data_IF_360149145016
#
_entry.id   IF_360149145016
#
_cell.length_a   1.000
_cell.length_b   1.000
_cell.length_c   1.000
_cell.angle_alpha   90.00
_cell.angle_beta   90.00
_cell.angle_gamma   90.00
#
_symmetry.space_group_name_H-M   'P 1'
#
loop_
_entity.id
_entity.type
_entity.pdbx_description
1 polymer ?
#
# COMPACT_ATOMS: atom_id res chain seq x y z
N UNK A 1 -46.07 57.61 -5.17
CA UNK A 1 -47.68 56.88 -5.08
C UNK A 1 -47.53 56.03 -3.63
N UNK A 2 -48.26 56.76 -2.97
CA UNK A 2 -49.29 56.03 -1.66
C UNK A 2 -48.40 54.48 -1.18
N UNK A 3 -48.10 54.17 0.23
CA UNK A 3 -48.38 54.58 1.52
C UNK A 3 -49.06 52.71 1.28
N UNK A 4 -49.82 51.96 2.80
CA UNK A 4 -49.24 52.00 4.45
C UNK A 4 -48.45 50.72 4.64
N UNK A 5 -47.77 50.67 5.65
CA UNK A 5 -48.00 50.98 6.73
C UNK A 5 -48.78 50.17 7.79
N UNK A 6 -48.21 49.34 8.86
CA UNK A 6 -48.51 48.99 9.97
C UNK A 6 -47.61 48.53 11.18
N UNK A 7 -46.92 49.68 11.93
CA UNK A 7 -46.13 48.90 13.22
C UNK A 7 -47.39 49.29 14.45
N UNK A 8 -47.49 48.16 15.28
CA UNK A 8 -48.09 48.12 16.39
C UNK A 8 -47.02 48.38 17.29
N UNK A 9 -46.78 49.58 18.30
CA UNK A 9 -46.33 49.55 19.74
C UNK A 9 -47.21 48.82 20.52
N UNK A 10 -46.22 48.33 21.55
CA UNK A 10 -46.96 48.40 23.07
C UNK A 10 -46.40 47.80 24.11
N UNK A 11 -45.72 48.61 25.27
CA UNK A 11 -45.54 48.73 26.19
C UNK A 11 -44.58 47.80 27.67
N UNK A 12 -43.77 48.55 27.71
CA UNK A 12 -42.70 47.79 28.74
C UNK A 12 -43.99 48.25 30.32
N UNK A 13 -43.63 47.12 30.69
CA UNK A 13 -43.73 47.12 32.40
C UNK A 13 -43.36 45.78 32.72
N UNK A 14 -42.47 46.24 34.33
CA UNK A 14 -41.77 45.31 34.92
C UNK A 14 -42.95 44.02 35.89
N UNK A 15 -42.13 42.68 35.58
CA UNK A 15 -42.65 42.30 37.06
C UNK A 15 -41.34 40.93 37.89
N UNK A 16 -40.26 41.17 38.30
CA UNK A 16 -39.81 40.27 39.28
C UNK A 16 -39.95 39.00 38.99
N UNK A 17 -38.70 38.41 39.38
CA UNK A 17 -38.41 37.06 39.98
C UNK A 17 -38.67 35.78 39.54
N UNK A 18 -38.37 34.86 39.75
CA UNK A 18 -37.55 33.79 40.21
C UNK A 18 -36.85 32.87 39.29
N UNK A 19 -35.56 31.88 40.00
CA UNK A 19 -34.53 31.68 39.32
C UNK A 19 -35.23 30.08 39.14
N UNK A 20 -34.77 29.53 37.83
CA UNK A 20 -34.69 28.23 37.17
C UNK A 20 -33.48 27.97 36.18
N UNK A 21 -32.24 27.78 36.85
CA UNK A 21 -31.15 27.13 36.47
C UNK A 21 -31.54 25.93 35.41
N UNK A 22 -31.73 26.04 34.35
CA UNK A 22 -31.76 25.72 32.89
C UNK A 22 -29.92 24.95 32.85
N UNK A 23 -29.37 24.19 33.26
CA UNK A 23 -28.43 23.44 32.88
C UNK A 23 -28.21 23.39 31.26
N UNK A 24 -28.03 24.12 30.36
CA UNK A 24 -27.52 23.78 29.13
C UNK A 24 -26.32 22.64 29.46
N UNK A 25 -26.58 21.24 29.41
CA UNK A 25 -25.51 20.15 29.35
C UNK A 25 -25.02 20.37 27.75
N UNK A 26 -23.86 20.80 27.74
CA UNK A 26 -22.87 21.20 26.68
C UNK A 26 -22.51 19.49 26.28
N UNK A 27 -22.79 18.27 25.00
CA UNK A 27 -22.76 17.60 24.65
C UNK A 27 -21.26 18.37 24.19
N UNK A 28 -20.28 17.50 25.36
CA UNK A 28 -18.97 17.90 24.61
C UNK A 28 -18.61 16.30 23.81
N UNK A 29 -18.88 16.60 22.42
CA UNK A 29 -18.83 15.39 21.57
C UNK A 29 -17.41 14.96 21.55
N UNK A 30 -16.74 14.04 22.92
CA UNK A 30 -15.69 13.01 23.21
C UNK A 30 -14.95 12.53 21.95
N UNK A 31 -14.41 13.15 21.26
CA UNK A 31 -13.67 12.40 20.49
C UNK A 31 -13.61 10.90 20.44
N UNK A 32 -14.49 10.12 20.30
CA UNK A 32 -14.69 8.49 20.70
C UNK A 32 -13.06 7.97 19.52
N UNK A 33 -12.19 8.01 20.71
CA UNK A 33 -11.18 6.91 20.34
C UNK A 33 -12.21 5.95 19.29
N UNK A 34 -11.57 5.11 18.48
CA UNK A 34 -12.47 4.09 17.64
C UNK A 34 -11.74 3.19 18.42
N UNK A 35 -13.11 2.12 19.17
CA UNK A 35 -13.33 1.52 19.94
C UNK A 35 -12.09 0.35 20.09
N UNK A 36 -11.10 0.32 20.81
CA UNK A 36 -9.92 -0.69 20.92
C UNK A 36 -10.63 -2.11 20.30
N UNK A 37 -10.28 -2.57 19.64
CA UNK A 37 -10.04 -3.94 18.90
C UNK A 37 -9.94 -4.95 20.19
N UNK A 38 -10.59 -5.43 20.94
CA UNK A 38 -10.57 -5.94 22.52
C UNK A 38 -9.43 -6.66 22.05
N UNK A 39 -8.23 -6.34 22.84
CA UNK A 39 -6.46 -7.05 22.35
C UNK A 39 -7.02 -8.33 22.23
N UNK A 40 -6.34 -8.70 20.87
CA UNK A 40 -6.91 -10.17 20.72
C UNK A 40 -5.75 -11.12 21.09
N UNK A 41 -5.83 -11.64 21.84
CA UNK A 41 -5.03 -13.01 22.47
C UNK A 41 -3.86 -13.17 21.34
N UNK A 42 -3.46 -13.04 20.43
CA UNK A 42 -2.88 -14.07 19.40
C UNK A 42 -1.92 -14.99 20.02
N UNK A 43 -1.57 -15.11 21.37
CA UNK A 43 -1.07 -16.29 21.49
C UNK A 43 -1.94 -17.75 21.75
N UNK A 44 -3.37 -17.29 21.40
CA UNK A 44 -4.04 -18.49 21.09
C UNK A 44 -4.51 -18.68 19.87
N UNK A 45 -4.33 -17.89 19.08
CA UNK A 45 -4.19 -17.90 17.18
C UNK A 45 -3.31 -18.57 16.53
N UNK A 46 -3.77 -19.85 16.20
CA UNK A 46 -2.69 -20.48 15.16
C UNK A 46 -1.89 -19.68 14.36
N UNK A 47 -0.85 -19.80 14.58
CA UNK A 47 0.29 -19.12 13.61
C UNK A 47 0.92 -19.93 12.26
N UNK A 48 1.05 -20.09 11.46
CA UNK A 48 0.97 -20.42 9.86
C UNK A 48 2.45 -19.47 9.47
N UNK A 49 3.88 -20.27 9.24
CA UNK A 49 4.95 -19.76 8.64
C UNK A 49 4.45 -20.02 7.29
N UNK A 50 4.79 -18.52 6.47
CA UNK A 50 4.53 -18.87 4.49
C UNK A 50 6.07 -18.26 4.35
N UNK A 51 6.68 -19.52 4.06
CA UNK A 51 8.19 -19.03 2.78
C UNK A 51 7.88 -18.36 1.93
N UNK A 52 8.20 -16.95 1.79
CA UNK A 52 8.11 -16.10 0.60
C UNK A 52 9.54 -16.16 -0.11
N UNK A 53 9.88 -15.88 -1.25
CA UNK A 53 10.95 -16.04 -1.92
C UNK A 53 11.26 -14.79 -3.47
N UNK A 54 12.33 -14.52 -3.72
CA UNK A 54 12.50 -13.42 -4.93
C UNK A 54 12.49 -13.92 -6.17
N UNK A 55 11.30 -13.66 -6.76
CA UNK A 55 10.50 -14.23 -8.09
C UNK A 55 11.62 -13.32 -8.99
N UNK A 56 12.51 -12.32 -8.80
CA UNK A 56 13.41 -11.77 -10.05
C UNK A 56 12.48 -11.01 -11.62
N UNK A 57 12.96 -11.28 -12.53
CA UNK A 57 12.11 -11.07 -13.87
C UNK A 57 11.33 -12.15 -14.39
N UNK A 58 11.07 -13.03 -13.50
CA UNK A 58 9.77 -14.01 -13.91
C UNK A 58 8.54 -13.61 -14.66
N UNK A 59 8.80 -12.78 -15.90
CA UNK A 59 7.50 -12.35 -16.38
C UNK A 59 6.25 -13.68 -16.77
N UNK A 60 4.91 -13.13 -17.08
CA UNK A 60 4.01 -13.76 -17.38
C UNK A 60 4.53 -14.44 -19.29
N UNK A 61 4.80 -13.68 -19.55
CA UNK A 61 5.58 -13.81 -21.06
C UNK A 61 6.47 -14.67 -20.75
N UNK A 62 7.68 -14.74 -19.59
CA UNK A 62 8.93 -16.05 -20.14
C UNK A 62 8.14 -17.23 -19.20
N UNK A 63 7.03 -17.03 -18.53
CA UNK A 63 6.42 -18.21 -18.12
C UNK A 63 5.78 -19.09 -19.20
N UNK A 64 4.83 -18.52 -19.73
CA UNK A 64 4.57 -18.75 -21.13
C UNK A 64 5.33 -19.10 -22.07
N UNK A 65 6.83 -19.15 -21.91
CA UNK A 65 7.46 -18.93 -22.91
C UNK A 65 8.45 -20.30 -23.01
N UNK A 66 9.36 -20.89 -24.37
CA UNK A 66 9.69 -22.29 -24.01
C UNK A 66 11.03 -21.53 -23.47
N UNK A 67 11.55 -20.68 -22.70
CA UNK A 67 12.50 -20.05 -21.90
C UNK A 67 12.31 -20.81 -20.89
N UNK A 68 10.61 -21.42 -20.00
CA UNK A 68 10.28 -21.81 -19.18
C UNK A 68 10.22 -23.18 -19.25
N UNK A 69 11.70 -23.74 -19.37
CA UNK A 69 11.71 -25.39 -20.19
C UNK A 69 10.90 -26.53 -19.36
N UNK A 70 10.22 -26.68 -20.16
CA UNK A 70 9.54 -28.07 -19.89
C UNK A 70 7.82 -27.20 -19.13
N UNK A 71 7.74 -26.45 -18.49
CA UNK A 71 6.58 -25.64 -18.11
C UNK A 71 5.83 -24.98 -18.50
N UNK A 72 6.02 -23.97 -19.68
CA UNK A 72 5.96 -23.28 -20.60
C UNK A 72 4.12 -23.27 -21.03
N UNK A 73 3.95 -24.91 -21.49
CA UNK A 73 2.52 -25.58 -22.03
C UNK A 73 1.84 -25.89 -21.25
N UNK A 74 2.43 -26.13 -19.70
CA UNK A 74 1.14 -26.17 -18.30
C UNK A 74 0.93 -24.97 -18.14
N UNK A 75 1.81 -23.96 -17.78
CA UNK A 75 1.41 -22.41 -17.93
C UNK A 75 0.25 -21.85 -18.24
N UNK A 76 0.90 -22.27 -19.95
CA UNK A 76 -0.73 -22.01 -20.99
C UNK A 76 -1.86 -22.84 -20.44
N UNK A 77 -1.62 -24.23 -20.17
CA UNK A 77 -3.12 -24.73 -19.53
C UNK A 77 -3.43 -24.44 -18.48
N UNK A 78 -3.05 -23.33 -17.82
CA UNK A 78 -3.55 -23.28 -16.44
C UNK A 78 -3.28 -24.05 -15.29
N UNK A 79 -2.03 -24.70 -15.16
CA UNK A 79 -1.44 -25.31 -14.21
C UNK A 79 -0.83 -24.82 -13.27
N UNK A 80 -0.81 -24.74 -11.62
CA UNK A 80 -0.61 -24.54 -10.51
C UNK A 80 0.84 -24.53 -10.53
N UNK A 81 1.29 -23.09 -10.12
CA UNK A 81 2.95 -23.20 -10.38
C UNK A 81 3.54 -24.24 -8.82
N UNK A 82 2.28 -24.58 -7.91
CA UNK A 82 3.08 -25.97 -7.02
C UNK A 82 2.83 -27.06 -7.46
N UNK A 83 2.41 -27.20 -8.55
CA UNK A 83 2.51 -28.82 -9.71
C UNK A 83 3.87 -28.92 -9.54
N UNK A 84 4.92 -28.25 -10.39
CA UNK A 84 6.34 -28.42 -10.46
C UNK A 84 6.82 -27.51 -9.26
N UNK A 85 6.72 -26.45 -8.50
CA UNK A 85 7.55 -26.21 -7.57
C UNK A 85 7.47 -26.25 -5.99
N UNK A 86 6.82 -27.09 -5.65
CA UNK A 86 6.50 -27.18 -4.17
C UNK A 86 7.21 -27.77 -3.37
N UNK A 87 7.68 -27.13 -2.09
CA UNK A 87 9.05 -26.47 -2.10
C UNK A 87 10.47 -26.33 -2.21
N UNK A 88 10.24 -25.82 -3.40
CA UNK A 88 11.34 -25.07 -4.21
C UNK A 88 11.48 -22.85 -3.95
N UNK A 89 10.67 -23.05 -3.02
CA UNK A 89 10.42 -21.51 -2.87
C UNK A 89 12.23 -20.84 -2.21
N UNK A 90 12.99 -21.85 -1.38
CA UNK A 90 14.37 -21.09 -1.15
C UNK A 90 15.25 -21.44 -2.23
N UNK A 91 15.21 -22.57 -3.24
CA UNK A 91 16.06 -22.71 -4.35
C UNK A 91 15.74 -21.92 -5.39
N UNK A 92 14.82 -21.49 -5.60
CA UNK A 92 14.34 -20.55 -6.79
C UNK A 92 15.04 -19.00 -6.35
N UNK A 93 14.69 -18.82 -4.83
CA UNK A 93 14.76 -17.48 -4.37
C UNK A 93 16.39 -17.29 -4.54
N UNK A 94 17.28 -18.32 -4.30
CA UNK A 94 18.23 -17.86 -3.98
C UNK A 94 19.48 -18.13 -5.36
N UNK A 95 18.80 -19.16 -5.95
CA UNK A 95 19.21 -18.86 -7.69
C UNK A 95 19.07 -17.42 -8.18
N UNK A 96 17.93 -16.73 -7.85
CA UNK A 96 18.03 -15.62 -8.97
C UNK A 96 18.16 -14.39 -8.20
N UNK A 97 18.29 -14.13 -7.00
CA UNK A 97 19.18 -13.47 -6.31
C UNK A 97 21.00 -13.56 -6.62
N UNK A 98 20.93 -14.83 -6.71
CA UNK A 98 22.85 -14.75 -7.04
C UNK A 98 22.80 -14.20 -8.69
N UNK A 99 21.87 -14.01 -9.84
CA UNK A 99 22.20 -13.27 -10.63
C UNK A 99 22.46 -14.34 -12.09
N UNK A 100 22.22 -15.77 -11.34
CA UNK A 100 22.49 -16.86 -12.37
C UNK A 100 21.49 -16.73 -13.10
N UNK A 101 20.42 -16.70 -13.26
CA UNK A 101 18.84 -16.62 -13.75
C UNK A 101 17.95 -15.58 -13.39
N UNK A 102 17.40 -14.72 -14.49
CA UNK A 102 16.24 -14.16 -14.33
C UNK A 102 16.17 -12.73 -13.37
N UNK A 103 17.41 -12.89 -13.00
CA UNK A 103 18.24 -11.44 -12.37
C UNK A 103 18.96 -10.66 -13.08
N UNK A 104 19.10 -9.69 -14.07
CA UNK A 104 20.28 -9.39 -14.93
C UNK A 104 20.58 -8.20 -14.22
N UNK A 105 20.43 -7.54 -12.73
CA UNK A 105 21.12 -6.46 -11.75
C UNK A 105 21.04 -6.87 -10.26
N UNK A 106 21.67 -7.90 -10.00
CA UNK A 106 21.51 -8.26 -8.46
C UNK A 106 21.93 -7.55 -7.51
N UNK A 107 21.27 -7.27 -5.94
CA UNK A 107 21.19 -6.47 -5.22
C UNK A 107 22.32 -7.12 -4.40
N UNK A 108 23.31 -6.64 -3.98
CA UNK A 108 24.17 -7.00 -3.46
C UNK A 108 23.93 -7.66 -1.65
N UNK A 109 24.04 -8.78 -1.08
CA UNK A 109 23.58 -9.54 -0.26
C UNK A 109 21.90 -9.65 -0.14
N UNK A 110 21.24 -9.53 -0.94
CA UNK A 110 19.84 -9.52 -0.95
C UNK A 110 19.77 -11.12 -0.98
N UNK A 111 18.60 -11.28 0.07
CA UNK A 111 17.92 -12.29 0.78
C UNK A 111 17.00 -13.05 -0.28
N UNK A 112 17.31 -14.32 -0.49
CA UNK A 112 16.59 -15.16 -1.63
C UNK A 112 14.84 -15.54 -1.20
N UNK A 113 15.11 -15.50 0.11
CA UNK A 113 13.70 -15.85 0.95
C UNK A 113 13.56 -14.96 2.22
N UNK A 114 12.48 -14.97 2.47
CA UNK A 114 11.35 -14.56 4.14
C UNK A 114 10.61 -15.13 4.41
N UNK A 115 11.03 -15.66 5.47
CA UNK A 115 9.84 -15.98 6.28
C UNK A 115 9.25 -15.25 6.81
N UNK A 116 7.38 -15.52 6.62
CA UNK A 116 6.44 -14.51 7.10
C UNK A 116 5.48 -15.42 7.92
N UNK A 117 5.42 -15.05 9.60
CA UNK A 117 4.63 -15.60 10.97
C UNK A 117 2.77 -14.96 9.76
N UNK A 118 1.95 -15.68 9.79
CA UNK A 118 0.84 -15.23 9.48
C UNK A 118 -0.05 -16.13 10.76
N UNK A 119 -1.29 -14.90 11.00
CA UNK A 119 -1.91 -15.55 11.76
C UNK A 119 -3.09 -14.52 11.14
N UNK A 120 -4.54 -15.33 11.34
CA UNK A 120 -6.07 -14.60 11.05
C UNK A 120 -6.71 -15.06 12.13
N UNK A 121 -7.63 -14.13 12.60
CA UNK A 121 -9.17 -14.05 13.12
C UNK A 121 -9.94 -13.79 12.76
N UNK A 122 -10.92 -13.68 13.45
CA UNK A 122 -12.37 -13.01 12.82
C UNK A 122 -13.37 -12.96 13.61
N UNK A 123 -14.33 -11.53 13.91
CA UNK A 123 -15.47 -12.03 14.02
C UNK A 123 -16.77 -11.75 13.05
N UNK A 124 -18.14 -11.20 13.26
CA UNK A 124 -18.74 -11.19 12.48
C UNK A 124 -19.03 -10.09 11.50
N UNK A 125 -18.12 -9.11 11.60
CA UNK A 125 -18.02 -7.78 11.15
C UNK A 125 -16.27 -7.69 10.48
N UNK A 126 -15.49 -8.53 11.05
CA UNK A 126 -13.97 -7.49 10.82
C UNK A 126 -13.25 -9.46 10.75
N UNK A 127 -12.12 -8.99 9.55
CA UNK A 127 -10.83 -9.76 9.74
C UNK A 127 -9.99 -9.30 10.22
N UNK A 128 -9.21 -9.71 10.72
CA UNK A 128 -7.75 -9.83 11.83
C UNK A 128 -6.85 -10.40 11.24
N UNK A 129 -5.64 -9.61 10.74
CA UNK A 129 -4.48 -10.53 10.18
C UNK A 129 -3.44 -9.45 11.03
N UNK A 130 -2.64 -10.87 11.66
CA UNK A 130 -1.19 -10.66 12.44
C UNK A 130 -0.15 -11.13 11.71
N UNK A 131 1.22 -10.23 10.96
CA UNK A 131 2.40 -10.45 10.58
C UNK A 131 3.17 -10.34 11.17
N UNK A 132 4.29 -11.23 11.16
CA UNK A 132 5.52 -11.07 11.78
C UNK A 132 7.11 -11.68 10.91
N UNK A 133 8.02 -10.68 10.58
CA UNK A 133 9.19 -11.19 9.73
C UNK A 133 10.42 -10.33 10.29
N UNK A 134 11.25 -10.89 10.21
CA UNK A 134 12.41 -9.98 10.37
C UNK A 134 12.65 -9.38 9.27
N UNK A 135 13.04 -8.07 9.23
CA UNK A 135 13.91 -7.43 8.48
C UNK A 135 15.37 -7.71 8.28
N UNK A 136 15.35 -7.46 7.35
CA UNK A 136 17.00 -7.64 6.72
C UNK A 136 17.79 -6.60 7.11
N UNK A 137 17.28 -5.42 7.07
CA UNK A 137 18.21 -4.20 7.29
C UNK A 137 18.14 -4.12 8.74
N UNK A 138 19.00 -3.13 9.15
CA UNK A 138 19.60 -2.87 10.81
C UNK A 138 18.75 -1.79 11.10
N UNK A 139 17.64 -1.21 10.47
CA UNK A 139 17.02 -0.27 10.38
C UNK A 139 15.69 -0.10 10.27
N UNK A 140 14.33 0.22 10.49
CA UNK A 140 13.51 0.19 10.08
C UNK A 140 13.11 1.45 8.49
N UNK A 141 12.54 0.68 7.80
CA UNK A 141 12.30 0.94 6.70
C UNK A 141 10.97 2.18 6.71
N UNK A 142 11.41 3.71 7.85
CA UNK A 142 10.38 4.19 8.11
C UNK A 142 10.75 5.58 6.90
N UNK A 143 11.09 6.04 6.02
CA UNK A 143 11.73 6.61 4.83
C UNK A 143 11.28 6.45 3.27
N UNK A 144 10.55 7.23 2.52
CA UNK A 144 9.99 7.39 1.51
C UNK A 144 10.02 9.03 0.48
N UNK A 145 10.71 8.77 -0.62
CA UNK A 145 10.86 10.19 -1.12
C UNK A 145 11.07 10.85 -0.30
N UNK A 146 12.31 11.40 0.44
CA UNK A 146 13.14 12.54 1.05
C UNK A 146 13.43 13.55 0.60
N UNK A 147 13.54 14.42 0.50
CA UNK A 147 14.21 16.07 -0.44
C UNK A 147 15.39 16.41 0.94
N UNK A 148 16.30 17.23 0.76
CA UNK A 148 17.44 17.62 1.24
C UNK A 148 17.41 18.91 0.94
N UNK A 149 17.70 19.91 1.62
CA UNK A 149 18.16 21.22 1.41
C UNK A 149 19.84 21.15 1.04
N UNK A 150 20.46 21.26 -0.27
CA UNK A 150 21.78 21.90 -0.50
C UNK A 150 21.95 22.69 0.12
N UNK A 151 21.65 24.28 0.65
CA UNK A 151 22.20 25.57 1.34
C UNK A 151 21.38 26.71 0.27
N UNK A 152 20.83 25.90 -0.92
CA UNK A 152 20.19 27.02 -1.98
C UNK A 152 18.95 26.40 -2.03
N UNK A 153 18.29 25.20 -2.56
CA UNK A 153 17.07 24.62 -3.06
C UNK A 153 17.03 22.76 -2.14
N UNK A 154 15.95 22.71 -2.41
CA UNK A 154 15.55 20.99 -1.87
C UNK A 154 15.72 20.15 -3.59
N UNK A 155 16.08 19.02 -3.02
CA UNK A 155 16.58 18.28 -4.16
C UNK A 155 16.14 16.70 -3.49
N UNK A 156 15.50 15.96 -4.38
CA UNK A 156 15.57 14.33 -4.00
C UNK A 156 16.82 13.77 -3.01
N UNK A 157 16.65 12.87 -1.96
CA UNK A 157 17.46 12.62 -1.14
C UNK A 157 16.97 10.90 -1.12
N UNK A 158 18.06 10.78 -1.46
CA UNK A 158 18.27 8.77 -1.25
C UNK A 158 17.01 8.34 -2.30
N UNK A 159 17.17 6.81 -2.25
CA UNK A 159 16.87 5.96 -3.77
C UNK A 159 16.62 4.70 -2.95
N UNK A 160 15.68 3.39 -3.81
CA UNK A 160 15.41 2.36 -3.53
C UNK A 160 17.34 1.87 -3.91
N UNK A 161 17.27 0.72 -3.11
CA UNK A 161 18.91 -0.18 -4.02
C UNK A 161 18.69 -0.54 -4.57
N UNK A 162 18.20 -0.83 -5.71
CA UNK A 162 18.16 -1.52 -7.26
C UNK A 162 18.93 -0.19 -7.82
N UNK A 163 18.28 1.53 -7.40
CA UNK A 163 18.24 2.33 -8.84
C UNK A 163 19.93 2.69 -8.50
N UNK A 164 20.24 3.07 -9.75
CA UNK A 164 21.67 3.06 -10.26
C UNK A 164 22.53 4.23 -9.72
N UNK A 165 21.91 5.27 -8.95
CA UNK A 165 22.20 6.18 -8.39
C UNK A 165 23.01 5.61 -7.05
N UNK A 166 22.49 4.64 -6.12
CA UNK A 166 22.87 3.94 -4.83
C UNK A 166 23.91 3.36 -5.17
N UNK A 167 23.00 2.21 -6.28
CA UNK A 167 24.33 1.07 -6.88
C UNK A 167 26.03 1.84 -6.80
N UNK A 168 25.92 3.21 -7.38
CA UNK A 168 26.99 3.99 -7.66
C UNK A 168 27.44 4.61 -6.41
N UNK A 169 26.81 4.44 -5.14
CA UNK A 169 27.02 5.37 -4.03
C UNK A 169 27.06 6.78 -4.18
N UNK A 170 26.10 7.51 -5.46
CA UNK A 170 25.59 8.73 -5.17
C UNK A 170 24.91 9.21 -4.81
N UNK A 171 23.85 8.34 -3.61
CA UNK A 171 23.07 9.11 -3.18
C UNK A 171 22.82 7.68 -2.18
N UNK A 172 22.09 7.72 -0.84
CA UNK A 172 22.21 6.67 0.45
C UNK A 172 20.66 5.89 -0.30
N UNK A 173 20.52 4.10 0.45
CA UNK A 173 19.50 3.55 0.22
C UNK A 173 18.39 4.09 1.04
N UNK A 174 17.53 4.52 0.60
CA UNK A 174 16.66 5.50 1.19
C UNK A 174 15.17 5.02 0.99
N UNK A 175 14.25 4.29 1.19
CA UNK A 175 12.61 2.97 0.49
C UNK A 175 12.35 2.72 1.95
N UNK A 176 10.99 2.83 1.53
CA UNK A 176 9.92 2.29 2.85
C UNK A 176 10.07 0.63 2.31
N UNK A 177 9.84 -0.18 3.55
CA UNK A 177 9.35 -1.55 4.25
C UNK A 177 8.01 -1.47 3.59
N UNK A 178 6.98 -2.93 3.47
CA UNK A 178 6.29 -2.75 2.91
C UNK A 178 5.72 -4.15 3.24
N UNK A 179 4.12 -4.60 3.40
CA UNK A 179 3.48 -5.50 3.54
C UNK A 179 2.12 -5.29 2.38
N UNK A 180 2.01 -6.58 1.19
CA UNK A 180 1.08 -6.51 0.01
C UNK A 180 0.70 -7.76 0.47
N UNK A 181 -0.95 -8.15 0.49
CA UNK A 181 -2.02 -8.44 0.42
C UNK A 181 -2.78 -8.73 -0.88
N UNK A 182 -2.71 -9.53 -1.58
CA UNK A 182 -3.35 -9.54 -2.99
C UNK A 182 -4.65 -10.50 -2.52
N UNK A 183 -6.13 -10.21 -2.73
CA UNK A 183 -7.03 -11.08 -2.64
C UNK A 183 -7.81 -11.65 -3.84
N UNK A 184 -8.80 -12.79 -4.01
CA UNK A 184 -8.94 -12.65 -4.98
C UNK A 184 -10.42 -14.20 -4.54
N UNK A 185 -11.74 -13.96 -4.87
CA UNK A 185 -12.91 -14.87 -5.06
C UNK A 185 -13.01 -15.82 -5.39
N UNK A 186 -12.20 -15.97 -6.40
CA UNK A 186 -12.19 -16.82 -7.85
C UNK A 186 -13.09 -16.64 -8.72
N UNK A 187 -13.46 -14.91 -8.48
CA UNK A 187 -13.87 -14.43 -10.14
C UNK A 187 -12.61 -13.91 -11.05
N UNK A 188 -11.38 -13.98 -10.92
CA UNK A 188 -9.83 -13.72 -11.50
C UNK A 188 -9.90 -15.21 -12.19
N UNK A 189 -9.85 -15.53 -13.55
CA UNK A 189 -9.04 -16.58 -14.25
C UNK A 189 -7.93 -17.03 -13.71
N UNK A 190 -7.72 -18.01 -13.04
CA UNK A 190 -5.94 -18.79 -13.09
C UNK A 190 -5.79 -18.31 -11.80
N UNK A 191 -6.10 -17.41 -10.59
CA UNK A 191 -5.49 -16.67 -9.44
C UNK A 191 -5.17 -17.69 -8.66
N UNK A 192 -6.14 -18.51 -8.54
CA UNK A 192 -5.94 -19.73 -7.18
C UNK A 192 -4.73 -20.98 -7.98
N UNK A 193 -4.33 -20.54 -9.24
CA UNK A 193 -3.27 -21.57 -9.69
C UNK A 193 -1.94 -20.51 -9.79
N UNK A 194 -2.30 -19.60 -10.72
CA UNK A 194 -0.59 -18.30 -10.89
C UNK A 194 -0.67 -17.50 -10.00
N UNK A 195 -1.31 -17.11 -8.97
CA UNK A 195 -1.04 -16.13 -7.99
C UNK A 195 -0.70 -14.99 -9.00
N UNK A 196 0.38 -13.87 -8.02
CA UNK A 196 0.74 -12.45 -8.52
C UNK A 196 1.32 -12.60 -9.56
N UNK A 197 2.02 -14.10 -10.18
CA UNK A 197 2.64 -13.71 -11.66
C UNK A 197 1.43 -13.15 -12.96
N UNK A 198 0.11 -13.48 -12.49
CA UNK A 198 -0.91 -13.12 -13.52
C UNK A 198 -0.90 -12.02 -13.76
N UNK A 199 -0.30 -11.05 -13.09
CA UNK A 199 0.07 -9.77 -12.67
C UNK A 199 1.60 -9.04 -13.26
N UNK A 200 2.11 -9.91 -13.75
CA UNK A 200 3.31 -9.48 -13.99
C UNK A 200 4.19 -9.35 -15.19
N UNK A 201 4.30 -8.52 -16.26
CA UNK A 201 4.26 -9.35 -17.67
C UNK A 201 5.78 -7.59 -17.90
N UNK A 202 6.17 -8.20 -19.24
CA UNK A 202 7.17 -7.52 -20.06
C UNK A 202 6.20 -6.27 -20.35
N UNK A 203 7.18 -4.78 -20.45
CA UNK A 203 6.61 -3.54 -20.41
C UNK A 203 6.31 -3.23 -19.11
N UNK A 204 6.40 -4.01 -18.55
CA UNK A 204 6.09 -2.73 -16.93
C UNK A 204 8.31 -2.42 -16.49
N UNK A 205 7.38 -1.87 -15.28
CA UNK A 205 8.80 -0.69 -14.67
C UNK A 205 9.45 -1.53 -14.13
N UNK A 206 10.65 -1.83 -14.32
CA UNK A 206 11.78 -2.91 -13.91
C UNK A 206 12.05 -3.90 -14.08
N UNK A 207 10.95 -4.20 -15.54
CA UNK A 207 11.01 -5.85 -15.76
C UNK A 207 11.16 -5.55 -16.91
N UNK A 208 11.18 -6.57 -18.10
CA UNK A 208 12.14 -7.14 -19.40
C UNK A 208 11.10 -6.06 -20.57
N UNK A 209 12.13 -5.46 -21.45
CA UNK A 209 11.25 -4.82 -22.41
C UNK A 209 10.44 -3.60 -21.69
N UNK A 210 10.99 -3.27 -20.40
CA UNK A 210 10.36 -1.95 -19.97
C UNK A 210 9.74 -0.79 -21.04
N UNK A 211 8.50 -0.60 -20.84
CA UNK A 211 8.31 0.64 -22.23
C UNK A 211 8.59 1.79 -21.39
N UNK A 212 9.09 2.37 -22.61
CA UNK A 212 9.62 4.12 -22.79
C UNK A 212 8.48 4.90 -22.00
N UNK A 213 8.12 5.43 -21.25
CA UNK A 213 7.43 6.63 -20.43
C UNK A 213 6.76 7.43 -21.58
N UNK A 214 7.32 8.10 -22.52
CA UNK A 214 6.86 8.98 -23.97
C UNK A 214 6.06 7.80 -24.39
N UNK A 215 6.24 6.39 -24.82
CA UNK A 215 5.85 6.04 -25.63
C UNK A 215 4.34 5.72 -24.48
N UNK A 216 4.22 5.32 -23.31
CA UNK A 216 2.74 5.14 -22.65
C UNK A 216 2.07 6.70 -22.31
N UNK A 217 2.51 7.57 -22.30
CA UNK A 217 2.26 9.06 -22.72
C UNK A 217 1.57 8.71 -23.72
N UNK A 218 1.72 8.55 -25.21
CA UNK A 218 1.26 8.79 -26.14
C UNK A 218 -0.07 7.57 -26.46
N UNK A 219 -0.05 6.37 -25.63
CA UNK A 219 -0.89 5.46 -25.58
C UNK A 219 -2.28 6.11 -25.44
N UNK A 220 -3.42 5.53 -26.58
CA UNK A 220 -4.66 6.48 -26.22
C UNK A 220 -5.50 6.13 -24.71
N UNK A 221 -5.55 4.93 -23.75
CA UNK A 221 -6.15 4.54 -22.78
C UNK A 221 -5.12 5.06 -21.34
N UNK A 222 -3.85 4.45 -21.56
CA UNK A 222 -2.70 4.23 -20.54
C UNK A 222 -2.37 5.76 -19.99
N UNK A 223 -2.15 6.58 -21.36
CA UNK A 223 -1.81 7.65 -21.25
C UNK A 223 -2.55 8.99 -21.51
N UNK A 224 -3.28 8.68 -22.47
CA UNK A 224 -5.05 9.56 -22.96
C UNK A 224 -5.83 9.30 -21.56
N UNK A 225 -6.45 8.35 -21.02
CA UNK A 225 -7.41 8.04 -19.86
C UNK A 225 -6.52 8.30 -18.68
N UNK A 226 -6.24 7.40 -18.71
CA UNK A 226 -5.64 7.10 -17.18
C UNK A 226 -4.17 7.68 -16.65
N UNK A 227 -3.53 9.14 -17.55
CA UNK A 227 -2.76 10.00 -17.16
C UNK A 227 -1.62 9.53 -16.71
N UNK A 228 -1.26 7.60 -16.95
CA UNK A 228 -0.01 7.35 -16.52
C UNK A 228 1.60 7.81 -17.45
N UNK A 229 2.40 7.14 -17.57
CA UNK A 229 3.84 7.80 -17.86
C UNK A 229 4.37 6.33 -17.80
N UNK A 230 4.15 5.19 -17.09
CA UNK A 230 4.59 3.67 -16.82
C UNK A 230 3.58 2.84 -17.01
N UNK A 231 4.08 1.23 -17.21
CA UNK A 231 3.24 0.23 -16.74
C UNK A 231 3.70 -0.41 -15.67
N UNK A 232 2.25 -0.93 -14.80
CA UNK A 232 2.35 -1.00 -13.69
C UNK A 232 1.68 -3.02 -13.75
N UNK A 233 1.54 -3.11 -12.82
CA UNK A 233 0.36 -4.66 -12.42
C UNK A 233 -0.75 -4.27 -13.16
N UNK A 234 -1.02 -5.46 -13.91
CA UNK A 234 -2.14 -5.52 -14.72
C UNK A 234 -2.67 -6.89 -14.90
N UNK A 235 -3.95 -7.44 -15.03
CA UNK A 235 -4.59 -8.55 -15.19
C UNK A 235 -4.81 -8.91 -17.02
N UNK A 236 -4.00 -10.41 -17.51
CA UNK A 236 -4.43 -10.79 -19.29
C UNK A 236 -5.93 -10.40 -19.43
N UNK A 237 -6.65 -10.48 -18.41
CA UNK A 237 -8.29 -10.26 -19.12
C UNK A 237 -8.33 -9.11 -19.52
N UNK A 238 -7.86 -7.85 -19.45
CA UNK A 238 -7.75 -6.64 -19.85
C UNK A 238 -7.21 -6.47 -20.70
N UNK A 239 -6.69 -6.98 -21.32
CA UNK A 239 -5.96 -7.06 -22.78
C UNK A 239 -6.79 -7.63 -23.90
N UNK A 240 -6.59 -7.02 -25.59
CA UNK A 240 -7.39 -7.96 -26.62
C UNK A 240 -6.72 -8.84 -26.91
N UNK A 241 -5.34 -9.17 -26.36
CA UNK A 241 -4.41 -10.57 -27.29
C UNK A 241 -4.31 -11.11 -26.06
N UNK A 242 -4.15 -12.44 -26.80
CA UNK A 242 -3.50 -13.93 -25.78
C UNK A 242 -2.13 -13.41 -24.85
N UNK A 243 -1.23 -12.97 -25.66
CA UNK A 243 -0.20 -12.35 -25.52
C UNK A 243 -0.48 -11.54 -23.80
N UNK A 244 -1.17 -10.80 -23.38
CA UNK A 244 -1.51 -9.60 -22.84
C UNK A 244 -0.90 -8.58 -22.78
N UNK A 245 -0.39 -8.18 -23.69
CA UNK A 245 0.63 -6.83 -24.43
C UNK A 245 -0.19 -5.97 -23.71
N UNK A 246 0.99 -4.99 -23.23
CA UNK A 246 0.97 -3.89 -22.03
C UNK A 246 0.01 -2.59 -23.14
N UNK A 247 0.12 -2.80 -24.39
CA UNK A 247 -0.54 -1.65 -25.81
C UNK A 247 -1.93 -2.06 -26.29
N UNK A 248 -2.05 -3.63 -25.50
CA UNK A 248 -4.01 -3.89 -26.24
C UNK A 248 -4.41 -4.11 -25.05
N UNK A 249 -4.75 -2.59 -24.96
CA UNK A 249 -5.73 -2.68 -23.60
C UNK A 249 -7.83 -2.46 -24.28
N UNK A 250 -7.96 -3.49 -23.35
CA UNK A 250 -9.37 -3.10 -23.57
C UNK A 250 -9.67 -1.79 -23.46
N UNK A 251 -11.31 -1.71 -23.97
CA UNK A 251 -11.69 0.05 -23.91
C UNK A 251 -12.29 0.05 -23.05
N UNK A 252 -12.35 1.26 -21.96
CA UNK A 252 -12.86 1.81 -21.20
C UNK A 252 -14.27 0.94 -20.20
N UNK A 253 -15.24 0.95 -21.80
CA UNK A 253 -16.73 0.04 -20.66
C UNK A 253 -16.15 -1.15 -20.89
N UNK A 254 -15.20 -2.32 -21.61
CA UNK A 254 -15.10 -3.24 -21.48
C UNK A 254 -14.26 -3.82 -20.08
N UNK A 255 -13.49 -2.67 -19.23
CA UNK A 255 -13.10 -2.47 -18.59
C UNK A 255 -13.78 -2.81 -17.48
N UNK A 256 -14.52 -1.55 -17.06
CA UNK A 256 -15.77 -1.57 -16.66
C UNK A 256 -16.82 -2.74 -15.94
N UNK A 257 -16.95 -3.53 -17.50
CA UNK A 257 -17.76 -4.71 -17.32
C UNK A 257 -17.02 -5.75 -16.62
N UNK A 258 -15.74 -5.84 -17.13
CA UNK A 258 -15.06 -6.58 -16.05
C UNK A 258 -14.80 -6.40 -14.80
N UNK A 259 -14.75 -5.21 -14.30
CA UNK A 259 -15.23 -4.81 -12.46
C UNK A 259 -16.02 -4.89 -11.53
N UNK A 260 -17.24 -4.79 -12.54
CA UNK A 260 -18.98 -4.80 -12.38
C UNK A 260 -19.03 -6.49 -12.17
N UNK A 261 -18.28 -7.38 -12.80
CA UNK A 261 -18.37 -8.95 -12.98
C UNK A 261 -17.79 -9.43 -11.42
N UNK A 262 -16.83 -8.52 -10.63
CA UNK A 262 -15.41 -8.62 -10.39
C UNK A 262 -14.29 -8.99 -10.75
N UNK A 263 -14.33 -9.21 -11.69
CA UNK A 263 -13.01 -9.53 -12.14
C UNK A 263 -11.47 -9.12 -11.59
N UNK A 264 -11.47 -8.33 -11.22
CA UNK A 264 -10.36 -7.95 -10.35
C UNK A 264 -9.79 -8.46 -9.10
N UNK A 265 -8.65 -7.90 -8.68
CA UNK A 265 -8.09 -8.44 -7.67
C UNK A 265 -7.93 -7.32 -6.46
N UNK A 266 -8.09 -7.44 -5.67
CA UNK A 266 -7.99 -6.40 -4.29
C UNK A 266 -6.51 -6.65 -4.22
N UNK A 267 -5.84 -5.23 -3.70
CA UNK A 267 -4.37 -4.88 -3.70
C UNK A 267 -4.80 -4.09 -1.89
N UNK A 268 -4.55 -4.83 -1.14
CA UNK A 268 -4.35 -4.14 0.18
C UNK A 268 -2.71 -4.17 0.53
N UNK A 269 -2.30 -2.58 1.22
CA UNK A 269 -0.52 -2.42 1.26
C UNK A 269 -0.69 -1.84 2.31
N UNK A 270 0.09 -2.41 3.64
CA UNK A 270 0.83 -1.38 4.41
C UNK A 270 2.28 -1.13 4.52
N UNK A 271 2.62 0.20 4.48
CA UNK A 271 3.36 1.15 4.24
C UNK A 271 4.09 1.55 5.29
N UNK A 272 5.06 1.46 5.90
CA UNK A 272 5.93 1.94 7.01
C UNK A 272 5.96 3.25 6.91
N UNK A 273 6.72 3.93 5.83
CA UNK A 273 6.31 5.32 5.63
C UNK A 273 5.49 6.20 5.38
N UNK A 274 4.25 5.48 4.92
CA UNK A 274 2.67 6.36 3.81
C UNK A 274 1.36 6.08 4.61
N UNK A 275 1.54 4.86 5.09
CA UNK A 275 -0.11 4.27 6.23
C UNK A 275 0.24 4.48 7.57
N UNK A 276 1.62 3.57 7.88
CA UNK A 276 1.89 3.36 9.51
C UNK A 276 1.52 4.73 10.38
N UNK A 277 1.85 5.46 10.34
CA UNK A 277 2.21 7.16 10.95
C UNK A 277 0.74 7.10 11.00
N UNK A 278 0.05 7.10 10.48
CA UNK A 278 -1.87 7.12 10.24
C UNK A 278 -2.43 6.02 10.74
N UNK A 279 -2.22 4.60 10.93
CA UNK A 279 -2.78 3.92 11.63
C UNK A 279 -3.42 3.12 10.53
N UNK A 280 -2.91 3.37 9.25
CA UNK A 280 -4.01 2.87 8.30
C UNK A 280 -3.20 2.28 7.08
N UNK A 281 -3.82 1.27 6.16
CA UNK A 281 -3.00 0.37 5.21
C UNK A 281 -3.82 1.55 4.21
N UNK A 282 -2.67 1.35 2.74
CA UNK A 282 -3.17 1.55 1.50
C UNK A 282 -4.00 0.66 0.60
N UNK A 283 -5.09 0.71 -0.32
CA UNK A 283 -6.18 0.52 -0.74
C UNK A 283 -6.27 0.80 -2.52
N UNK A 284 -6.52 -0.62 -3.09
CA UNK A 284 -6.02 -0.86 -4.28
C UNK A 284 -6.75 -1.62 -5.11
N UNK A 285 -6.82 -2.27 -6.32
CA UNK A 285 -7.02 -2.73 -7.08
C UNK A 285 -5.93 -3.19 -8.17
N UNK A 286 -5.96 -4.67 -9.24
CA UNK A 286 -5.48 -4.62 -9.99
C UNK A 286 -6.50 -5.41 -10.76
N UNK A 287 -6.45 -4.41 -11.86
CA UNK A 287 -7.12 -5.05 -13.40
C UNK A 287 -6.44 -4.73 -14.72
N UNK A 288 -6.66 -3.47 -15.39
CA UNK A 288 -6.23 -3.04 -16.77
C UNK A 288 -4.92 -2.21 -16.30
N UNK A 289 -4.84 -2.16 -14.57
CA UNK A 289 -3.74 -1.23 -14.35
C UNK A 289 -3.73 -1.27 -12.67
N UNK A 290 -2.42 -1.21 -12.05
CA UNK A 290 -2.90 -1.25 -10.67
C UNK A 290 -3.22 0.00 -10.47
N UNK A 291 -4.50 0.27 -10.01
CA UNK A 291 -5.45 1.21 -9.65
C UNK A 291 -4.96 1.16 -7.72
N UNK A 292 -5.56 2.42 -7.76
CA UNK A 292 -6.19 2.97 -5.57
C UNK A 292 -7.82 2.67 -5.79
N UNK A 293 -8.32 2.63 -5.23
CA UNK A 293 -9.80 2.67 -4.29
C UNK A 293 -10.23 4.38 -4.99
N UNK A 294 -11.72 4.23 -4.86
CA UNK A 294 -12.14 5.59 -5.16
C UNK A 294 -12.08 6.35 -3.72
N UNK A 295 -11.78 8.14 -4.14
CA UNK A 295 -11.79 8.63 -3.20
C UNK A 295 -10.30 9.51 -2.48
N UNK A 296 -10.35 10.16 -1.64
CA UNK A 296 -9.04 10.46 -0.89
C UNK A 296 -8.33 9.41 -0.03
N UNK A 297 -6.96 9.20 -0.45
CA UNK A 297 -5.85 8.35 0.09
C UNK A 297 -5.38 8.94 1.24
N UNK A 298 -4.65 8.50 2.17
CA UNK A 298 -3.94 9.12 3.42
C UNK A 298 -2.55 9.54 3.21
N UNK A 299 -1.92 9.64 2.09
CA UNK A 299 -1.02 10.49 1.30
C UNK A 299 -0.89 11.32 0.22
N UNK A 300 -0.25 12.38 0.37
CA UNK A 300 -0.16 13.11 -1.05
C UNK A 300 1.24 13.78 -1.29
N UNK A 301 1.33 14.19 -2.04
CA UNK A 301 2.91 14.69 -2.29
C UNK A 301 3.07 16.31 -1.49
N UNK A 302 4.15 15.90 -0.96
CA UNK A 302 4.54 17.22 0.22
C UNK A 302 5.64 18.44 -0.69
N UNK A 303 5.55 18.04 -1.98
CA UNK A 303 6.37 18.97 -3.16
C UNK A 303 5.76 19.45 -4.20
N UNK A 304 5.47 20.51 -4.48
CA UNK A 304 5.87 20.78 -6.24
C UNK A 304 6.56 19.97 -6.88
N UNK A 305 6.34 19.29 -7.56
CA UNK A 305 7.64 18.60 -8.53
C UNK A 305 7.89 19.10 -9.47
N UNK A 306 8.02 20.89 -10.07
CA UNK A 306 8.47 21.31 -11.08
C UNK A 306 9.65 21.93 -10.72
N UNK A 307 9.06 22.80 -8.94
CA UNK A 307 10.27 23.22 -8.33
C UNK A 307 10.77 23.03 -7.43
N UNK A 308 10.19 21.79 -7.03
CA UNK A 308 10.64 21.28 -6.12
C UNK A 308 10.43 21.88 -4.40
N UNK A 309 9.66 22.68 -4.51
CA UNK A 309 9.44 23.64 -3.08
C UNK A 309 8.75 22.78 -2.32
N UNK A 310 8.91 22.44 -0.68
CA UNK A 310 7.61 21.52 -0.12
C UNK A 310 6.34 22.85 0.03
N UNK A 311 5.65 22.00 0.68
CA UNK A 311 4.04 22.54 0.37
C UNK A 311 4.27 22.63 2.51
N UNK A 312 4.63 21.63 3.36
CA UNK A 312 4.62 21.85 4.41
C UNK A 312 5.83 21.49 5.29
N UNK A 313 6.02 21.61 6.18
CA UNK A 313 7.23 21.01 7.01
C UNK A 313 6.79 20.69 8.28
N UNK A 314 7.80 20.13 9.22
CA UNK A 314 7.36 19.99 10.68
C UNK A 314 7.20 21.76 11.53
N UNK A 315 6.30 21.47 12.16
CA UNK A 315 5.61 22.40 13.38
C UNK A 315 6.78 22.13 14.22
N UNK A 316 7.86 23.19 14.86
CA UNK A 316 8.37 23.11 15.90
C UNK A 316 8.18 22.75 17.18
N UNK A 317 6.62 23.61 17.41
CA UNK A 317 5.86 23.63 18.64
C UNK A 317 5.78 22.41 18.71
N UNK A 318 4.97 21.50 17.94
CA UNK A 318 4.77 20.11 18.50
C UNK A 318 5.62 19.19 18.30
N UNK A 319 6.47 19.15 17.52
CA UNK A 319 7.76 18.36 17.05
C UNK A 319 9.01 18.37 18.09
N UNK A 320 10.05 20.05 17.98
CA UNK A 320 11.09 20.02 18.70
C UNK A 320 11.88 20.51 17.62
N UNK A 321 11.51 20.13 16.12
CA UNK A 321 12.06 20.49 15.23
C UNK A 321 11.55 21.48 13.95
N UNK A 322 11.93 22.02 12.98
CA UNK A 322 10.96 22.05 11.52
C UNK A 322 11.76 21.33 10.26
N UNK A 323 13.01 20.74 10.43
CA UNK A 323 13.42 19.48 9.55
C UNK A 323 14.48 18.68 10.49
N UNK A 324 14.33 17.38 9.89
CA UNK A 324 15.12 16.12 10.17
C UNK A 324 16.79 16.30 9.78
N UNK A 325 17.40 15.33 10.58
CA UNK A 325 18.99 15.32 10.06
C UNK A 325 18.86 13.61 9.70
N UNK A 326 19.88 13.19 8.60
CA UNK A 326 20.20 11.71 8.59
C UNK A 326 20.18 10.86 9.74
N UNK A 327 20.64 11.13 11.12
CA UNK A 327 20.88 10.67 11.72
C UNK A 327 19.60 10.53 12.80
N UNK A 328 18.25 10.89 12.34
CA UNK A 328 17.37 11.18 13.05
C UNK A 328 16.25 9.97 12.48
N UNK A 329 16.86 9.31 11.45
CA UNK A 329 16.02 8.21 10.36
C UNK A 329 15.83 6.46 11.37
N UNK A 330 17.06 6.73 12.74
CA UNK A 330 16.83 5.80 13.35
C UNK A 330 16.67 5.94 14.58
N UNK A 331 16.18 7.42 15.09
CA UNK A 331 15.55 7.37 16.27
C UNK A 331 14.38 7.57 16.51
N UNK A 332 14.02 6.37 16.90
CA UNK A 332 12.55 6.36 17.76
C UNK A 332 11.64 7.41 18.08
N UNK A 333 12.05 8.36 18.46
CA UNK A 333 11.45 9.18 19.18
C UNK A 333 10.73 10.56 17.99
N UNK A 334 11.97 11.04 17.22
CA UNK A 334 11.49 11.14 16.22
C UNK A 334 10.50 10.99 14.83
N UNK A 335 9.26 11.79 14.63
CA UNK A 335 8.46 11.44 13.73
C UNK A 335 8.96 11.48 12.46
N UNK A 336 9.08 10.42 11.25
CA UNK A 336 9.88 10.84 10.10
C UNK A 336 8.87 11.22 9.06
N UNK A 337 7.33 11.35 9.40
CA UNK A 337 6.36 11.69 8.66
C UNK A 337 5.75 13.39 9.36
N UNK A 338 5.14 13.96 7.76
CA UNK A 338 4.80 15.38 7.94
C UNK A 338 2.88 14.19 8.02
N UNK A 339 2.32 14.86 9.31
CA UNK A 339 0.54 14.50 9.23
C UNK A 339 0.67 15.69 9.28
N UNK A 340 -0.52 16.00 8.60
CA UNK A 340 -1.47 17.28 8.38
C UNK A 340 -1.64 17.72 9.60
N UNK A 341 -2.72 16.62 10.25
CA UNK A 341 -3.38 16.96 11.50
C UNK A 341 -2.96 17.19 12.91
N UNK A 342 -1.54 16.77 12.80
CA UNK A 342 -0.67 16.75 13.99
C UNK A 342 0.39 17.58 14.41
N UNK A 343 1.56 17.53 13.35
CA UNK A 343 2.70 17.95 13.58
C UNK A 343 3.39 19.17 11.85
N UNK A 344 2.26 19.35 11.36
CA UNK A 344 2.63 19.87 10.01
C UNK A 344 2.25 21.17 9.88
N UNK A 345 2.89 22.11 9.87
CA UNK A 345 3.29 23.88 9.31
C UNK A 345 3.36 24.17 7.68
N UNK A 346 2.29 24.78 7.35
CA UNK A 346 2.56 25.53 6.04
C UNK A 346 4.36 25.72 6.08
N UNK A 347 5.12 25.29 4.86
CA UNK A 347 6.56 26.04 4.32
C UNK A 347 6.71 27.30 4.88
N UNK A 348 7.55 27.54 5.41
CA UNK A 348 8.03 28.68 5.39
C UNK A 348 9.45 28.86 4.41
N UNK A 349 9.71 29.70 3.23
CA UNK A 349 11.20 29.63 3.49
C UNK A 349 12.38 30.41 4.08
N UNK A 350 11.41 31.18 4.66
CA UNK A 350 12.22 31.99 6.05
C UNK A 350 12.61 31.23 6.96
N UNK A 351 11.96 29.65 7.51
CA UNK A 351 12.52 28.88 8.50
C UNK A 351 13.55 28.55 9.08
N UNK A 352 14.88 29.33 8.41
CA UNK A 352 16.30 29.07 8.23
C UNK A 352 16.63 27.55 8.59
N UNK A 353 16.35 27.57 6.93
CA UNK A 353 16.75 25.90 7.05
C UNK A 353 18.18 25.87 6.81
N UNK A 354 18.93 24.80 6.82
CA UNK A 354 20.47 24.63 6.90
C UNK A 354 20.82 23.56 5.58
N UNK A 355 21.81 23.75 5.12
CA UNK A 355 22.34 22.45 4.49
C UNK A 355 22.20 21.11 4.82
N UNK A 356 21.78 20.46 4.50
CA UNK A 356 21.34 18.68 5.39
C UNK A 356 20.51 18.67 5.95
N UNK A 357 19.45 19.54 5.92
CA UNK A 357 18.27 19.74 5.98
C UNK A 357 16.97 19.04 5.33
N UNK A 358 16.10 17.96 6.00
CA UNK A 358 15.46 16.95 5.29
C UNK A 358 14.15 17.29 5.38
N UNK A 359 13.42 16.84 4.38
CA UNK A 359 11.96 17.02 4.81
C UNK A 359 11.17 15.79 3.97
N UNK A 360 10.20 14.92 4.71
CA UNK A 360 9.26 14.42 3.86
C UNK A 360 9.08 15.00 2.23
N UNK A 361 8.89 13.83 1.17
CA UNK A 361 8.06 14.39 0.24
C UNK A 361 7.17 14.04 0.35
N UNK A 362 6.54 13.31 1.36
CA UNK A 362 4.76 12.49 1.02
C UNK A 362 4.84 13.78 2.80
N UNK A 363 3.15 13.62 1.75
CA UNK A 363 2.32 14.61 3.49
C UNK A 363 1.25 13.51 4.07
N UNK A 364 1.04 13.08 5.10
CA UNK A 364 0.24 12.38 5.30
C UNK A 364 -1.22 12.76 5.97
N UNK A 365 -2.43 12.26 6.23
CA UNK A 365 -3.21 12.59 6.89
C UNK A 365 -4.43 11.17 7.23
N UNK A 366 -5.12 11.42 8.40
CA UNK A 366 -5.89 10.63 8.93
C UNK A 366 -7.88 10.70 7.91
N UNK A 367 -7.53 11.69 7.67
CA UNK A 367 -9.18 11.84 6.50
C UNK A 367 -8.88 11.49 5.71
N UNK A 368 -9.32 10.36 5.42
CA UNK A 368 -9.47 9.89 3.88
C UNK A 368 -11.36 9.81 3.63
N UNK A 369 -11.47 9.70 2.25
CA UNK A 369 -12.88 9.60 1.82
C UNK A 369 -12.93 8.24 1.02
N UNK A 370 -14.09 7.73 0.96
CA UNK A 370 -14.64 6.65 0.39
C UNK A 370 -13.88 5.66 0.48
N UNK A 371 -13.54 4.78 -1.04
CA UNK A 371 -13.50 3.20 -0.42
C UNK A 371 -11.64 3.47 -0.31
N UNK A 372 -11.16 4.23 -1.01
CA UNK A 372 -9.67 4.75 -0.39
C UNK A 372 -9.03 4.85 0.67
N UNK A 373 -10.13 4.47 1.69
CA UNK A 373 -10.30 4.71 3.32
C UNK A 373 -10.52 3.65 4.23
N UNK A 374 -11.29 2.14 3.49
CA UNK A 374 -11.80 1.02 4.27
C UNK A 374 -11.14 0.75 4.68
N UNK A 375 -9.19 0.58 4.53
CA UNK A 375 -8.67 0.02 5.51
C UNK A 375 -7.76 1.36 6.41
N UNK A 376 -8.77 1.73 7.56
CA UNK A 376 -8.90 2.29 8.77
C UNK A 376 -7.82 1.93 9.70
N UNK A 377 -7.48 0.47 9.74
CA UNK A 377 -6.80 0.02 11.18
C UNK A 377 -5.84 -1.04 10.97
N UNK A 378 -4.63 -0.05 10.65
CA UNK A 378 -3.27 -1.23 10.09
C UNK A 378 -2.46 -0.59 10.55
N UNK A 379 -1.91 -0.92 11.89
CA UNK A 379 -0.38 -0.54 12.86
C UNK A 379 0.61 -1.78 12.86
N UNK A 380 1.68 -1.40 12.63
CA UNK A 380 2.96 -2.53 12.63
C UNK A 380 4.08 -1.45 13.56
N UNK A 381 4.51 -1.98 14.23
CA UNK A 381 5.30 -1.98 15.33
C UNK A 381 7.23 -3.00 14.62
N UNK A 382 8.25 -1.58 14.79
CA UNK A 382 9.45 -2.70 14.96
C UNK A 382 10.16 -2.72 15.57
N UNK A 383 10.68 -3.99 16.45
CA UNK A 383 11.35 -4.16 17.41
C UNK A 383 12.38 -4.90 17.19
N UNK A 384 14.06 -4.56 17.86
CA UNK A 384 14.66 -6.30 17.59
C UNK A 384 15.09 -6.47 16.42
N UNK A 385 14.86 -5.93 14.93
CA UNK A 385 15.05 -5.95 13.52
C UNK A 385 13.89 -6.96 12.84
N UNK A 386 12.68 -7.16 14.18
CA UNK A 386 11.73 -7.43 13.60
C UNK A 386 10.16 -6.59 13.64
N UNK A 387 9.54 -6.68 11.87
CA UNK A 387 8.21 -6.17 12.28
C UNK A 387 7.04 -7.28 12.77
N UNK A 388 6.09 -6.52 12.99
CA UNK A 388 4.78 -7.10 13.66
C UNK A 388 3.75 -5.86 13.15
N UNK A 389 2.78 -6.23 12.73
CA UNK A 389 1.85 -5.79 11.99
C UNK A 389 0.40 -6.33 12.12
N UNK A 390 -0.18 -5.41 12.94
CA UNK A 390 -1.89 -6.01 12.96
C UNK A 390 -2.54 -5.41 12.13
N UNK A 391 -2.93 -5.75 11.53
CA UNK A 391 -3.95 -5.22 10.65
C UNK A 391 -5.99 -5.99 10.47
N UNK A 392 -7.21 -4.71 10.53
CA UNK A 392 -8.15 -5.30 10.38
C UNK A 392 -8.69 -4.60 9.19
N UNK A 393 -9.55 -5.31 8.51
CA UNK A 393 -10.50 -5.41 7.54
C UNK A 393 -12.10 -5.61 7.94
N UNK A 394 -12.93 -4.73 7.46
CA UNK A 394 -13.87 -5.35 7.75
C UNK A 394 -14.03 -6.46 6.83
N UNK A 395 -15.17 -7.38 6.83
CA UNK A 395 -15.51 -8.61 5.84
C UNK A 395 -16.89 -8.17 4.58
N UNK A 396 -17.26 -6.98 4.98
CA UNK A 396 -17.84 -6.25 3.81
C UNK A 396 -17.71 -4.89 4.45
N UNK A 397 -16.95 -4.06 2.99
CA UNK A 397 -16.80 -2.52 3.17
C UNK A 397 -17.85 -2.13 2.28
N UNK A 398 -18.85 -3.01 1.97
CA UNK A 398 -19.53 -1.63 1.22
C UNK A 398 -19.73 -1.20 0.15
N UNK A 399 -18.30 -1.52 -0.87
CA UNK A 399 -17.51 -1.15 -1.86
C UNK A 399 -17.44 -2.52 -2.83
N UNK A 400 -18.08 -3.11 -3.32
CA UNK A 400 -18.18 -4.21 -4.43
C UNK A 400 -17.18 -4.36 -5.53
N UNK A 401 -17.02 -2.51 -5.95
CA UNK A 401 -16.37 -2.67 -7.63
C UNK A 401 -14.90 -2.30 -7.35
N UNK A 402 -14.53 -1.87 -5.70
CA UNK A 402 -13.10 -1.41 -5.31
C UNK A 402 -12.62 -2.70 -4.40
N UNK A 403 -13.71 -3.36 -4.04
CA UNK A 403 -12.56 -4.39 -2.80
C UNK A 403 -13.66 -6.09 -3.18
N UNK A 404 -13.06 -6.59 -2.83
CA UNK A 404 -13.42 -8.11 -2.20
C UNK A 404 -14.53 -8.27 -1.35
N UNK A 405 -15.70 -8.55 -1.32
CA UNK A 405 -16.35 -8.78 -0.27
C UNK A 405 -16.22 -9.73 0.31
N UNK A 406 -15.96 -10.26 1.73
CA UNK A 406 -15.51 -11.63 2.35
C UNK A 406 -16.66 -12.19 2.98
N UNK A 407 -17.37 -13.03 3.75
CA UNK A 407 -18.10 -13.38 4.34
C UNK A 407 -17.35 -14.71 5.18
N UNK A 408 -17.83 -14.65 6.25
CA UNK A 408 -17.90 -16.13 7.66
C UNK A 408 -18.12 -17.14 6.74
N UNK A 409 -17.52 -18.37 6.53
CA UNK A 409 -17.55 -19.68 5.90
C UNK A 409 -17.06 -19.57 4.25
N UNK A 410 -16.57 -18.28 4.03
CA UNK A 410 -15.58 -18.27 2.78
C UNK A 410 -14.07 -18.86 2.29
N UNK A 411 -13.58 -19.19 1.33
CA UNK A 411 -12.25 -19.71 1.05
C UNK A 411 -12.48 -18.48 -0.09
N UNK A 412 -10.82 -17.93 0.20
CA UNK A 412 -10.47 -16.97 -0.99
C UNK A 412 -9.10 -17.17 -1.13
N UNK A 413 -8.51 -16.93 -2.78
CA UNK A 413 -7.41 -17.06 -2.88
C UNK A 413 -6.50 -15.77 -2.45
N UNK A 414 -5.03 -15.54 -1.51
CA UNK A 414 -4.71 -15.10 -1.50
C UNK A 414 -3.00 -14.71 -1.67
N UNK A 415 -2.23 -13.73 -2.03
CA UNK A 415 -0.69 -13.51 -2.39
C UNK A 415 -0.79 -12.72 -1.53
N UNK A 416 1.04 -13.12 -0.73
CA UNK A 416 1.57 -12.19 0.44
C UNK A 416 2.60 -12.00 -0.35
N UNK A 417 3.32 -10.52 -0.32
CA UNK A 417 4.28 -9.76 -0.43
C UNK A 417 4.99 -9.01 0.44
N UNK A 418 6.32 -9.07 0.36
CA UNK A 418 7.41 -7.89 1.36
C UNK A 418 7.78 -7.46 0.51
N UNK A 419 8.25 -6.05 0.67
CA UNK A 419 9.50 -5.34 0.43
C UNK A 419 10.23 -5.42 1.03
N UNK A 420 11.40 -5.43 1.45
CA UNK A 420 12.29 -5.57 3.19
C UNK A 420 13.54 -5.33 2.31
N UNK A 421 14.23 -4.23 2.86
CA UNK A 421 15.55 -3.79 2.66
C UNK A 421 15.81 -3.01 1.45
N UNK A 422 14.79 -1.67 1.84
CA UNK A 422 14.85 -0.52 0.68
C UNK A 422 14.43 -0.48 -0.59
N UNK A 423 14.13 -1.74 -0.95
CA UNK A 423 13.53 -1.96 -2.18
C UNK A 423 12.08 -1.81 -2.60
N UNK A 424 11.97 -1.52 -3.98
CA UNK A 424 10.52 -1.01 -4.74
C UNK A 424 10.33 -2.24 -5.56
N UNK A 425 9.37 -2.03 -6.47
CA UNK A 425 9.16 -2.96 -7.73
C UNK A 425 9.05 -3.89 -7.52
N UNK A 426 9.60 -4.83 -8.14
CA UNK A 426 10.00 -6.64 -8.63
C UNK A 426 10.82 -6.75 -7.51
N UNK A 427 11.31 -5.77 -6.75
CA UNK A 427 12.49 -6.44 -5.59
C UNK A 427 11.85 -6.94 -4.71
N UNK A 428 11.01 -7.47 -4.46
CA UNK A 428 10.39 -7.96 -3.19
C UNK A 428 10.53 -9.89 -3.21
N UNK A 429 9.83 -10.11 -2.22
CA UNK A 429 9.47 -11.78 -2.06
C UNK A 429 7.52 -11.86 -1.83
N UNK A 430 8.10 -12.55 -2.54
CA UNK A 430 6.32 -13.28 -2.90
C UNK A 430 6.43 -14.81 -2.13
N UNK A 431 4.88 -14.94 -1.96
CA UNK A 431 4.53 -15.89 -2.14
C UNK A 431 4.08 -16.64 -3.36
N UNK A 432 3.94 -18.50 -3.15
CA UNK A 432 2.66 -18.93 -4.05
C UNK A 432 1.33 -18.73 -3.76
N UNK A 433 0.37 -18.89 -4.43
CA UNK A 433 -0.95 -18.77 -3.75
C UNK A 433 -1.08 -19.87 -2.83
N UNK A 434 -2.19 -19.06 -1.68
CA UNK A 434 -2.78 -19.66 -0.72
C UNK A 434 -3.97 -19.27 -1.07
N UNK A 435 -4.87 -20.38 -0.07
CA UNK A 435 -6.64 -20.26 0.46
C UNK A 435 -5.92 -19.57 1.98
N UNK A 436 -7.42 -18.44 2.30
CA UNK A 436 -7.37 -18.00 3.18
C UNK A 436 -9.03 -18.28 3.66
N UNK A 437 -9.22 -18.74 4.60
CA UNK A 437 -10.69 -19.41 5.17
C UNK A 437 -10.83 -18.22 6.03
N UNK A 438 -12.79 -18.03 6.56
CA UNK A 438 -12.96 -16.66 7.00
C UNK A 438 -13.63 -18.33 7.62
N UNK A 439 -13.43 -18.69 8.79
CA UNK A 439 -13.39 -19.95 9.70
C UNK A 439 -14.20 -21.45 8.70
N UNK A 440 -13.29 -20.86 7.77
CA UNK A 440 -13.39 -22.65 7.18
C UNK A 440 -12.07 -22.81 6.52
N UNK A 441 -11.82 -24.39 6.52
CA UNK A 441 -10.80 -24.77 6.30
C UNK A 441 -9.69 -24.38 4.93
N UNK A 442 -8.82 -23.76 5.03
CA UNK A 442 -7.56 -23.15 4.24
C UNK A 442 -6.53 -23.32 4.76
N UNK A 443 -5.35 -23.51 3.79
CA UNK A 443 -3.83 -22.61 3.87
C UNK A 443 -3.80 -21.68 5.76
N UNK A 444 -4.02 -20.87 5.41
CA UNK A 444 -4.90 -20.11 6.59
C UNK A 444 -5.99 -19.88 6.90
N UNK A 445 -6.58 -20.38 8.34
CA UNK A 445 -7.50 -20.17 8.54
C UNK A 445 -7.88 -19.28 9.52
N UNK A 446 -8.70 -18.26 9.24
CA UNK A 446 -8.91 -17.22 10.35
C UNK A 446 -10.17 -17.77 11.11
N UNK A 447 -9.17 -17.48 12.63
CA UNK A 447 -10.18 -18.46 13.79
C UNK A 447 -11.35 -17.28 14.23
N UNK A 448 -12.58 -17.87 14.89
CA UNK A 448 -13.52 -17.01 15.55
C UNK A 448 -13.26 -16.56 16.92
N UNK A 449 -13.00 -15.24 17.13
CA UNK A 449 -13.07 -14.52 18.21
C UNK A 449 -14.44 -14.63 18.85
N UNK A 450 -14.02 -15.33 20.03
CA UNK A 450 -15.28 -15.67 20.81
C UNK A 450 -16.14 -14.46 21.71
#
# INVERSE_FOLDING_TARGET
MFRNVNRVTLSARSIISSVGAIALASVIAGSQSPAAAAEIDWSKVPAKTVKLFYPGQSAYSWLASSAHKRADKKVLAGDACVSCHEGEEADIGNLIVSGKKLEPNPIPGKEGVKDLSVQAAHDDTNLYLRFEWKSQADREGRMHNMIRFDGKEWKWYGSHRASKAVREGKTPPVYEDRLAIMVDDGRVPNFAKQGCWLTCHDGMRDMPKEAKGDIVKGHAYLGGVKKQSDVRKYLPASRTDAAASWDKTKTPEEIAKIQEAGGFLDLMQWRVARSNPVGMADDGYVLEYRNFDAGKKMFSWNVDKKTMTPKFMFDKSKTGYTALREADFTDPSKSTAIIKEANAKPYDPAAGFKEGDILPGRLLTAKTEGSAGDNDSAKGTWKDGTYTLVFRRKLDTGHPLDDKILKVGGVYTIGLAIHDDNVTTRFHHVSFPLSLGIGAKADITAVSLK
#
